data_IF_149957919993
#
_entry.id   IF_149957919993
#
_cell.length_a   1.000
_cell.length_b   1.000
_cell.length_c   1.000
_cell.angle_alpha   90.00
_cell.angle_beta   90.00
_cell.angle_gamma   90.00
#
_symmetry.space_group_name_H-M   'P 1'
#
loop_
_entity.id
_entity.type
_entity.pdbx_description
1 polymer ?
#
# COMPACT_ATOMS: atom_id res chain seq x y z
N UNK A 1 4.99 13.67 -27.15
CA UNK A 1 3.55 13.47 -27.69
C UNK A 1 2.68 12.95 -26.11
N UNK A 2 1.35 12.60 -26.83
CA UNK A 2 0.55 11.70 -25.38
C UNK A 2 1.50 10.43 -25.29
N UNK A 3 1.53 10.13 -25.93
CA UNK A 3 2.18 8.42 -25.73
C UNK A 3 3.20 8.30 -24.10
N UNK A 4 4.21 9.44 -24.58
CA UNK A 4 5.59 8.90 -23.55
C UNK A 4 4.84 9.84 -22.41
N UNK A 5 3.99 10.86 -22.23
CA UNK A 5 3.04 11.27 -21.03
C UNK A 5 2.59 9.88 -20.07
N UNK A 6 1.68 9.18 -20.94
CA UNK A 6 1.41 7.77 -20.88
C UNK A 6 1.73 6.63 -20.20
N UNK A 7 2.98 6.66 -20.89
CA UNK A 7 3.95 5.83 -20.12
C UNK A 7 4.65 6.21 -19.18
N UNK A 8 5.17 7.31 -18.90
CA UNK A 8 5.58 7.74 -17.84
C UNK A 8 4.53 7.49 -16.53
N UNK A 9 3.49 7.94 -16.66
CA UNK A 9 2.17 7.67 -15.84
C UNK A 9 1.94 6.33 -15.24
N UNK A 10 1.87 5.52 -16.12
CA UNK A 10 1.97 4.23 -16.16
C UNK A 10 2.93 3.53 -15.17
N UNK A 11 3.84 3.45 -15.49
CA UNK A 11 5.40 3.65 -14.33
C UNK A 11 5.39 3.85 -13.51
N UNK A 12 5.14 5.17 -13.15
CA UNK A 12 4.86 6.33 -11.80
C UNK A 12 3.74 5.84 -10.93
N UNK A 13 2.81 5.38 -11.50
CA UNK A 13 1.36 4.41 -10.88
C UNK A 13 1.78 3.39 -10.24
N UNK A 14 2.71 2.29 -10.98
CA UNK A 14 2.95 1.06 -10.99
C UNK A 14 3.84 1.26 -9.52
N UNK A 15 4.73 2.30 -9.39
CA UNK A 15 5.80 2.44 -8.39
C UNK A 15 4.39 2.77 -7.39
N UNK A 16 3.90 3.22 -7.31
CA UNK A 16 2.94 4.55 -6.13
C UNK A 16 1.96 3.43 -5.35
N UNK A 17 1.49 2.62 -6.80
CA UNK A 17 0.49 1.15 -6.03
C UNK A 17 1.79 0.49 -5.23
N UNK A 18 2.43 0.20 -6.25
CA UNK A 18 3.65 -0.65 -5.18
C UNK A 18 3.96 -0.48 -3.66
N UNK A 19 4.28 0.68 -3.64
CA UNK A 19 4.81 1.59 -1.80
C UNK A 19 3.53 1.10 -1.10
N UNK A 20 2.21 1.87 -1.62
CA UNK A 20 1.06 1.28 -1.38
C UNK A 20 1.03 0.16 -0.45
N UNK A 21 0.74 -1.18 -1.33
CA UNK A 21 0.85 -2.39 -1.12
C UNK A 21 1.76 -2.40 0.37
N UNK A 22 3.24 -2.32 0.15
CA UNK A 22 4.15 -2.52 0.77
C UNK A 22 3.80 -1.55 2.02
N UNK A 23 3.29 -0.06 2.00
CA UNK A 23 2.77 0.15 3.23
C UNK A 23 1.53 -0.59 3.92
N UNK A 24 0.95 -1.40 3.68
CA UNK A 24 -0.16 -2.16 3.62
C UNK A 24 0.55 -3.22 4.14
N UNK A 25 1.20 -4.22 3.96
CA UNK A 25 1.71 -4.82 4.29
C UNK A 25 3.29 -5.04 5.25
N UNK A 26 3.30 -3.90 6.25
CA UNK A 26 4.40 -3.20 6.54
C UNK A 26 3.45 -2.95 8.26
N UNK A 27 2.33 -2.59 8.13
CA UNK A 27 1.24 -2.07 8.99
C UNK A 27 0.94 -3.32 9.29
N UNK A 28 0.51 -3.09 10.83
CA UNK A 28 -0.14 -4.23 11.72
C UNK A 28 -1.52 -3.71 11.70
N UNK A 29 -1.91 -2.69 11.93
CA UNK A 29 -2.96 -1.41 11.95
C UNK A 29 -3.64 -0.63 10.81
N UNK A 30 -5.01 -0.18 11.01
CA UNK A 30 -5.31 0.72 9.62
C UNK A 30 -4.72 1.24 10.23
N UNK A 31 -4.82 2.33 11.40
CA UNK A 31 -4.44 3.63 11.86
C UNK A 31 -3.12 4.02 11.56
N UNK A 32 -1.99 2.67 11.50
CA UNK A 32 -0.94 2.78 11.21
C UNK A 32 -0.51 2.38 10.09
N UNK A 33 -1.15 2.17 8.98
CA UNK A 33 -1.04 2.38 7.62
C UNK A 33 -1.53 3.95 6.95
N UNK A 34 -2.55 4.30 7.26
CA UNK A 34 -2.76 5.58 7.02
C UNK A 34 -1.75 6.65 7.87
N UNK A 35 -1.25 6.30 8.84
CA UNK A 35 -0.21 7.27 9.71
C UNK A 35 1.02 6.86 8.43
N UNK A 36 1.53 5.99 8.17
CA UNK A 36 2.10 6.24 7.16
C UNK A 36 2.27 6.45 6.34
N UNK A 37 1.09 6.41 5.27
CA UNK A 37 1.36 6.93 4.13
C UNK A 37 0.57 8.28 4.22
N UNK A 38 0.46 8.95 5.20
CA UNK A 38 0.57 10.33 5.45
C UNK A 38 1.68 10.97 5.27
N UNK A 39 2.65 10.37 6.66
CA UNK A 39 4.18 10.22 6.59
C UNK A 39 5.14 10.57 5.39
N UNK A 40 4.69 9.86 4.41
CA UNK A 40 5.07 9.68 2.84
C UNK A 40 4.91 10.23 2.26
N UNK A 41 3.54 10.60 1.97
CA UNK A 41 2.90 11.21 1.02
C UNK A 41 3.20 12.74 1.12
N UNK A 42 2.93 13.48 1.92
CA UNK A 42 2.95 14.97 2.51
C UNK A 42 4.92 14.98 2.25
N UNK A 43 6.09 15.08 2.62
CA UNK A 43 6.59 15.24 2.14
C UNK A 43 6.67 14.79 0.83
N UNK A 44 7.01 13.89 0.40
CA UNK A 44 6.70 13.48 -1.49
C UNK A 44 6.26 14.60 -2.28
N UNK A 45 4.86 14.95 -1.67
CA UNK A 45 4.76 16.12 -2.53
C UNK A 45 5.11 17.25 -2.75
N UNK A 46 5.84 17.54 -1.35
CA UNK A 46 5.93 19.06 -1.36
C UNK A 46 7.73 19.45 -1.58
N UNK A 47 8.37 17.98 -1.81
CA UNK A 47 9.98 17.85 -2.32
C UNK A 47 9.78 17.16 -3.49
N UNK A 48 8.37 17.12 -4.08
CA UNK A 48 8.31 16.86 -5.60
C UNK A 48 9.14 17.64 -6.60
N UNK A 49 9.38 18.75 -6.37
CA UNK A 49 9.55 20.08 -7.40
C UNK A 49 8.35 20.66 -7.97
N UNK A 50 7.45 20.10 -7.54
CA UNK A 50 6.10 21.00 -7.95
C UNK A 50 5.93 22.35 -7.18
N UNK A 51 5.87 22.67 -6.15
CA UNK A 51 6.06 23.75 -5.33
C UNK A 51 6.92 24.78 -5.23
N UNK A 52 8.17 23.55 -4.93
CA UNK A 52 9.82 24.14 -4.98
C UNK A 52 11.03 23.85 -5.99
N UNK A 53 11.40 24.16 -6.77
CA UNK A 53 12.80 23.74 -8.06
C UNK A 53 13.39 22.93 -6.83
N UNK A 54 14.00 21.90 -7.58
CA UNK A 54 15.16 20.61 -6.58
C UNK A 54 16.16 21.35 -6.73
N UNK A 55 16.41 22.27 -7.83
CA UNK A 55 18.04 22.84 -7.98
C UNK A 55 18.12 23.80 -6.49
N UNK A 56 17.24 24.72 -6.17
CA UNK A 56 17.09 25.64 -5.16
C UNK A 56 17.05 25.32 -3.55
N UNK A 57 17.11 23.43 -3.49
CA UNK A 57 16.97 22.70 -2.19
C UNK A 57 17.92 22.70 -2.18
N UNK A 58 19.00 22.23 -0.67
CA UNK A 58 19.79 22.46 0.12
C UNK A 58 20.44 20.88 -0.61
N UNK A 59 21.75 20.50 -0.74
CA UNK A 59 22.21 19.54 -0.94
C UNK A 59 21.55 17.75 -0.35
N UNK A 60 21.12 18.14 1.17
CA UNK A 60 20.74 17.20 2.02
C UNK A 60 19.06 16.78 1.82
N UNK A 61 18.49 17.68 1.77
CA UNK A 61 17.28 17.61 1.14
C UNK A 61 16.74 16.97 -0.25
N UNK A 62 17.82 17.25 -1.44
CA UNK A 62 17.42 17.48 -2.50
C UNK A 62 18.06 15.67 -2.67
N UNK A 63 18.78 15.07 -1.69
CA UNK A 63 18.71 13.60 -2.36
C UNK A 63 16.96 13.12 -1.77
N UNK A 64 16.75 13.58 -0.35
CA UNK A 64 14.98 12.87 -0.11
C UNK A 64 14.51 12.96 -1.24
N UNK A 65 14.46 14.15 -2.31
CA UNK A 65 14.00 14.69 -3.21
C UNK A 65 14.14 13.66 -4.20
N UNK A 66 15.17 12.98 -4.51
CA UNK A 66 15.34 11.96 -5.81
C UNK A 66 15.19 10.79 -5.53
N UNK A 67 14.88 10.31 -4.17
CA UNK A 67 14.53 8.68 -3.96
C UNK A 67 12.41 8.99 -3.76
N UNK A 68 12.10 9.98 -4.23
CA UNK A 68 10.51 10.08 -4.36
C UNK A 68 9.90 9.52 -5.99
N UNK A 69 9.46 8.78 -6.32
CA UNK A 69 8.95 8.48 -7.47
C UNK A 69 8.48 9.58 -8.11
N UNK A 70 7.51 10.32 -7.34
CA UNK A 70 7.18 11.57 -8.00
C UNK A 70 7.58 12.96 -8.23
N UNK A 71 8.59 12.80 -8.03
CA UNK A 71 9.79 13.90 -8.39
C UNK A 71 10.08 13.45 -10.02
N UNK A 72 10.57 12.47 -10.04
CA UNK A 72 10.90 12.01 -11.60
C UNK A 72 9.95 11.82 -12.82
N UNK A 73 8.38 11.61 -11.99
CA UNK A 73 6.97 11.74 -12.83
C UNK A 73 6.86 13.66 -13.06
N UNK A 74 7.49 14.18 -12.07
CA UNK A 74 6.73 16.07 -12.71
C UNK A 74 7.61 16.05 -13.58
N UNK A 75 9.26 15.84 -13.41
CA UNK A 75 10.28 16.09 -14.70
C UNK A 75 9.37 15.58 -15.77
N UNK A 76 8.86 14.61 -16.20
CA UNK A 76 8.41 13.83 -17.14
C UNK A 76 7.03 14.84 -17.82
N UNK A 77 6.71 14.68 -16.97
CA UNK A 77 5.17 15.92 -16.85
C UNK A 77 5.27 17.12 -17.21
N UNK A 78 6.24 18.19 -16.77
CA UNK A 78 6.95 19.17 -17.51
C UNK A 78 7.41 18.96 -18.74
N UNK A 79 8.41 18.08 -18.84
CA UNK A 79 9.18 18.13 -20.20
C UNK A 79 8.26 17.42 -21.35
N UNK A 80 7.37 16.94 -20.94
CA UNK A 80 6.50 16.85 -22.01
C UNK A 80 5.22 17.73 -22.30
N UNK A 81 4.56 18.24 -21.51
CA UNK A 81 3.39 19.15 -21.49
C UNK A 81 3.67 21.05 -21.65
N UNK A 82 5.35 21.06 -21.54
CA UNK A 82 5.51 22.33 -21.84
C UNK A 82 6.29 22.43 -22.97
N UNK A 83 7.28 21.26 -23.09
CA UNK A 83 8.53 21.51 -23.99
C UNK A 83 8.08 20.63 -25.49
N UNK A 84 6.97 19.55 -25.31
CA UNK A 84 6.96 18.92 -26.29
C UNK A 84 7.92 17.84 -26.15
N UNK A 85 8.45 17.52 -25.39
CA UNK A 85 9.77 16.70 -25.48
C UNK A 85 9.60 15.14 -26.26
N UNK A 86 10.03 14.64 -26.85
CA UNK A 86 10.39 13.21 -27.45
C UNK A 86 10.90 12.88 -25.95
N UNK A 87 10.70 11.14 -25.99
CA UNK A 87 10.90 10.33 -24.78
C UNK A 87 12.34 10.01 -24.91
N UNK A 88 12.90 10.31 -26.10
CA UNK A 88 14.71 10.13 -26.03
C UNK A 88 15.68 10.99 -25.35
N UNK A 89 14.70 12.52 -25.11
CA UNK A 89 15.30 13.87 -24.34
C UNK A 89 14.62 13.41 -22.86
N UNK A 90 14.10 12.39 -22.56
CA UNK A 90 13.61 12.22 -21.25
C UNK A 90 13.87 10.44 -20.73
N UNK A 91 14.80 9.92 -21.24
CA UNK A 91 15.52 8.55 -21.05
C UNK A 91 15.95 8.72 -19.53
N UNK A 92 16.28 9.95 -19.25
CA UNK A 92 16.40 9.31 -17.72
C UNK A 92 15.66 9.57 -16.28
N UNK A 93 14.86 10.05 -16.40
CA UNK A 93 13.52 10.06 -15.38
C UNK A 93 12.74 8.83 -15.70
N UNK A 94 12.72 8.61 -16.92
CA UNK A 94 12.29 7.01 -16.86
C UNK A 94 13.04 5.66 -16.71
N UNK A 95 14.25 5.99 -16.73
CA UNK A 95 15.32 5.15 -15.87
C UNK A 95 14.89 4.74 -14.71
N UNK A 96 15.11 5.59 -14.08
CA UNK A 96 14.79 5.79 -12.40
C UNK A 96 13.72 5.36 -12.13
N UNK A 97 12.52 6.06 -13.00
CA UNK A 97 11.28 5.30 -12.62
C UNK A 97 11.02 3.79 -12.47
N UNK A 98 11.83 3.25 -13.93
CA UNK A 98 12.00 2.12 -13.96
C UNK A 98 12.83 1.26 -12.55
N UNK A 99 13.75 1.66 -12.17
CA UNK A 99 14.54 1.05 -11.21
C UNK A 99 13.75 1.12 -9.94
N UNK A 100 13.14 2.23 -9.81
CA UNK A 100 12.73 2.40 -8.81
C UNK A 100 11.11 1.44 -8.50
N UNK A 101 10.41 0.52 -9.96
CA UNK A 101 9.19 -0.24 -9.75
C UNK A 101 9.82 -1.49 -10.28
N UNK A 102 10.94 -1.69 -10.67
CA UNK A 102 11.79 -2.71 -10.09
C UNK A 102 12.17 -3.06 -8.89
N UNK A 103 12.49 -1.97 -7.86
CA UNK A 103 13.44 -2.02 -6.82
C UNK A 103 11.71 -2.70 -5.43
N UNK A 104 10.77 -1.66 -5.96
CA UNK A 104 9.23 -2.15 -5.05
C UNK A 104 8.58 -3.01 -5.40
N UNK A 105 8.98 -3.72 -6.74
CA UNK A 105 8.27 -4.73 -6.73
C UNK A 105 9.10 -6.01 -6.40
N UNK A 106 10.09 -5.94 -7.13
CA UNK A 106 10.62 -6.76 -5.93
C UNK A 106 10.91 -7.15 -4.44
N UNK A 107 10.57 -5.77 -3.88
CA UNK A 107 10.42 -5.86 -2.18
C UNK A 107 9.25 -6.46 -1.95
N UNK A 108 7.92 -5.74 -2.63
CA UNK A 108 6.72 -6.32 -2.50
C UNK A 108 6.38 -7.86 -2.40
N UNK A 109 7.17 -8.30 -3.73
CA UNK A 109 7.01 -10.07 -3.78
C UNK A 109 7.95 -10.91 -2.92
N UNK A 110 9.32 -10.05 -2.28
CA UNK A 110 9.81 -11.01 -1.25
C UNK A 110 9.21 -10.94 -0.15
N UNK A 111 8.28 -10.03 0.64
CA UNK A 111 7.87 -9.91 1.22
C UNK A 111 6.26 -10.62 1.50
N UNK A 112 5.76 -10.40 0.15
CA UNK A 112 4.70 -11.71 0.03
C UNK A 112 5.06 -13.19 0.66
N UNK A 113 6.23 -13.44 -0.50
CA UNK A 113 6.98 -14.68 0.14
C UNK A 113 7.09 -14.98 1.91
N UNK A 114 7.60 -14.49 2.29
CA UNK A 114 7.69 -13.88 3.85
C UNK A 114 6.42 -14.48 4.77
N UNK A 115 5.44 -14.05 4.51
CA UNK A 115 4.62 -14.37 5.16
C UNK A 115 3.49 -15.58 5.22
N UNK A 116 4.29 -16.37 3.96
CA UNK A 116 3.76 -17.56 3.40
C UNK A 116 4.80 -19.08 3.35
N UNK A 117 6.02 -18.64 4.34
CA UNK A 117 6.80 -19.33 5.25
C UNK A 117 6.38 -19.57 6.45
N UNK A 118 5.84 -20.30 7.09
CA UNK A 118 5.81 -20.75 8.51
C UNK A 118 6.31 -22.29 8.09
N UNK A 119 8.01 -22.41 8.19
CA UNK A 119 8.39 -23.61 8.13
C UNK A 119 8.69 -24.42 9.50
N UNK A 120 7.85 -25.30 9.59
CA UNK A 120 7.38 -26.44 10.61
C UNK A 120 6.65 -26.91 10.76
N UNK A 121 6.33 -28.35 10.48
CA UNK A 121 5.39 -29.01 10.51
C UNK A 121 5.79 -29.58 12.30
N UNK A 122 4.91 -28.96 13.16
CA UNK A 122 4.71 -29.46 14.16
C UNK A 122 4.64 -31.00 14.75
N UNK A 123 5.60 -31.90 14.71
CA UNK A 123 4.86 -33.41 14.70
C UNK A 123 4.06 -33.45 15.91
N UNK A 124 2.38 -34.12 15.15
CA UNK A 124 1.99 -34.86 16.00
C UNK A 124 1.29 -36.24 15.31
N UNK A 125 2.12 -37.36 15.09
CA UNK A 125 2.01 -38.60 15.38
C UNK A 125 1.65 -38.89 16.66
N UNK A 126 0.44 -39.08 16.89
CA UNK A 126 -0.06 -39.51 18.29
C UNK A 126 -0.94 -40.56 17.39
N UNK A 127 -0.43 -41.40 17.58
CA UNK A 127 -1.54 -43.22 17.38
C UNK A 127 -2.14 -43.63 18.70
N UNK A 128 -3.25 -43.34 19.08
CA UNK A 128 -4.37 -44.50 19.50
C UNK A 128 -4.72 -43.65 21.06
N UNK A 129 -6.21 -43.57 20.44
CA UNK A 129 -6.77 -43.65 21.57
C UNK A 129 -8.58 -43.27 21.25
N UNK A 130 -9.46 -44.30 20.12
CA UNK A 130 -9.36 -45.69 21.60
C UNK A 130 -10.40 -45.00 22.03
N UNK A 131 -11.85 -44.59 21.84
CA UNK A 131 -13.07 -44.96 22.37
C UNK A 131 -13.49 -43.84 23.46
N UNK A 132 -14.80 -43.36 23.17
CA UNK A 132 -15.71 -43.50 24.35
C UNK A 132 -17.12 -42.94 23.60
N UNK A 133 -17.99 -43.88 22.75
CA UNK A 133 -19.36 -43.52 22.65
C UNK A 133 -19.89 -43.25 23.95
N UNK A 134 -21.03 -42.30 24.26
CA UNK A 134 -21.51 -42.21 25.86
C UNK A 134 -22.64 -40.95 24.74
N UNK A 135 -23.93 -41.31 24.77
CA UNK A 135 -25.61 -40.94 24.72
C UNK A 135 -25.78 -40.28 26.02
N UNK A 136 -26.65 -39.60 25.47
CA UNK A 136 -27.41 -39.08 26.54
C UNK A 136 -27.96 -37.43 26.95
N UNK A 137 -29.13 -36.41 26.24
CA UNK A 137 -29.49 -35.70 26.65
C UNK A 137 -30.50 -34.66 25.79
N UNK A 138 -31.61 -34.96 24.42
CA UNK A 138 -32.49 -34.58 24.00
C UNK A 138 -33.54 -34.18 25.65
N UNK A 139 -33.58 -32.89 25.39
CA UNK A 139 -35.37 -32.66 25.96
C UNK A 139 -34.90 -30.91 26.50
N UNK A 140 -35.91 -30.09 26.24
CA UNK A 140 -36.14 -28.79 26.08
C UNK A 140 -36.09 -27.64 25.12
N UNK A 141 -37.08 -27.78 24.41
CA UNK A 141 -38.44 -27.42 23.93
C UNK A 141 -38.40 -26.48 24.99
N UNK A 142 -39.47 -25.09 24.92
CA UNK A 142 -39.77 -24.80 23.46
C UNK A 142 -40.37 -22.79 23.87
N UNK A 143 -40.71 -22.24 23.14
CA UNK A 143 -41.74 -20.56 23.24
C UNK A 143 -41.57 -19.93 24.42
N UNK A 144 -41.25 -18.18 24.13
CA UNK A 144 -41.94 -17.71 23.21
C UNK A 144 -41.93 -16.53 23.14
N UNK A 145 -42.64 -15.53 22.26
CA UNK A 145 -42.14 -14.02 22.16
C UNK A 145 -42.88 -12.74 22.49
N UNK A 146 -42.39 -11.33 22.21
CA UNK A 146 -43.03 -10.26 22.15
C UNK A 146 -42.95 -9.12 23.07
N UNK A 147 -42.81 -8.08 22.22
CA UNK A 147 -43.30 -6.52 22.02
C UNK A 147 -43.55 -6.04 23.66
N UNK A 148 -42.68 -4.68 23.13
CA UNK A 148 -42.78 -3.33 24.35
C UNK A 148 -42.13 -2.23 24.15
N UNK A 149 -42.72 -1.70 22.80
CA UNK A 149 -43.05 -0.24 23.32
C UNK A 149 -42.58 0.31 24.13
N UNK A 150 -41.44 1.81 23.21
CA UNK A 150 -42.00 2.28 23.06
C UNK A 150 -42.61 3.44 23.75
N UNK A 151 -41.88 4.25 24.78
CA UNK A 151 -42.36 5.83 25.40
C UNK A 151 -41.10 6.54 26.16
N UNK A 152 -40.61 7.17 24.74
CA UNK A 152 -40.79 9.21 25.47
C UNK A 152 -40.16 9.35 26.39
N UNK A 153 -39.10 10.27 26.54
CA UNK A 153 -39.28 11.21 26.60
C UNK A 153 -38.25 12.20 26.16
N UNK A 154 -38.43 13.24 24.96
CA UNK A 154 -37.24 14.38 25.07
C UNK A 154 -37.23 15.39 26.20
N UNK A 155 -36.42 16.23 25.82
CA UNK A 155 -35.60 16.45 26.29
C UNK A 155 -36.30 17.80 27.26
N UNK A 156 -35.53 18.67 28.06
CA UNK A 156 -35.59 19.79 29.08
C UNK A 156 -33.77 20.26 28.78
#
# INVERSE_FOLDING_TARGET
SILTFTLGAAIFLFVTLGLGVLISTVSQTQGQAIQLAIMTMVPQFLLSGLFFPLYAMPWGVRWIGYLLPLTWFVKIARGVMVRGAPIDALWLPFLVLAVMAAGVFTLSTLRFRRDLAPAGPAGRADPGEGESVGDGGRAGAADGPAAGAAREEAPA
#
